data_IF_787258283195
#
_entry.id   IF_787258283195
#
_cell.length_a   1.000
_cell.length_b   1.000
_cell.length_c   1.000
_cell.angle_alpha   90.00
_cell.angle_beta   90.00
_cell.angle_gamma   90.00
#
_symmetry.space_group_name_H-M   'P 1'
#
loop_
_entity.id
_entity.type
_entity.pdbx_description
1 polymer ?
#
# COMPACT_ATOMS: atom_id res chain seq x y z
N UNK A 1 3.70 3.24 6.07
CA UNK A 1 4.21 3.87 4.69
C UNK A 1 4.93 5.06 4.90
N UNK A 2 5.60 5.40 3.78
CA UNK A 2 6.21 7.01 4.32
C UNK A 2 6.48 7.18 2.83
N UNK A 3 6.73 8.51 2.28
CA UNK A 3 6.52 9.39 1.23
C UNK A 3 7.76 9.78 0.91
N UNK A 4 7.90 10.13 -0.07
CA UNK A 4 9.74 10.87 -0.57
C UNK A 4 9.57 11.96 -0.66
N UNK A 5 10.52 12.60 -0.19
CA UNK A 5 10.50 14.05 -0.30
C UNK A 5 10.04 14.90 -1.58
N UNK A 6 10.32 14.57 -2.68
CA UNK A 6 9.18 15.28 -3.93
C UNK A 6 8.35 14.91 -4.16
N UNK A 7 7.34 13.80 -3.08
CA UNK A 7 5.92 13.61 -3.51
C UNK A 7 5.73 12.40 -4.51
N UNK A 8 6.01 11.51 -5.00
CA UNK A 8 6.16 10.58 -6.57
C UNK A 8 6.22 9.48 -5.44
N UNK A 9 6.83 8.96 -4.67
CA UNK A 9 6.51 7.65 -4.17
C UNK A 9 6.58 7.39 -2.96
N UNK A 10 5.51 6.62 -2.44
CA UNK A 10 4.67 5.80 -1.18
C UNK A 10 5.64 4.69 -1.14
N UNK A 11 6.71 4.07 -0.07
CA UNK A 11 7.19 3.23 0.57
C UNK A 11 6.57 3.08 1.13
N UNK A 12 6.06 1.33 0.61
CA UNK A 12 4.72 0.69 1.54
C UNK A 12 5.45 -0.73 1.55
N UNK A 13 5.68 -0.64 3.09
CA UNK A 13 5.95 -2.19 3.93
C UNK A 13 4.37 -3.09 4.39
N UNK A 14 4.43 -4.58 4.07
CA UNK A 14 3.24 -5.75 3.98
C UNK A 14 4.05 -6.19 5.49
N UNK A 15 3.80 -6.68 6.73
CA UNK A 15 3.99 -7.50 7.42
C UNK A 15 3.24 -9.14 6.89
N UNK A 16 3.58 -9.96 7.00
CA UNK A 16 3.18 -11.35 6.53
C UNK A 16 3.07 -12.11 7.55
N UNK A 17 2.20 -13.49 7.64
CA UNK A 17 1.80 -14.62 8.58
C UNK A 17 2.73 -14.97 8.29
N UNK A 18 3.99 -15.75 8.66
CA UNK A 18 4.60 -16.64 9.10
C UNK A 18 6.03 -16.33 7.60
N UNK A 19 6.23 -15.49 7.42
CA UNK A 19 7.10 -14.82 6.42
C UNK A 19 7.67 -13.34 6.54
N UNK A 20 9.01 -12.63 6.21
CA UNK A 20 9.44 -11.55 6.19
C UNK A 20 8.38 -10.98 5.90
N UNK A 21 8.44 -9.30 6.22
CA UNK A 21 8.13 -8.37 6.28
C UNK A 21 8.93 -8.01 4.76
N UNK A 22 7.76 -7.13 3.50
CA UNK A 22 7.80 -6.83 2.21
C UNK A 22 7.76 -5.41 2.20
N UNK A 23 8.94 -5.07 1.26
CA UNK A 23 8.46 -3.35 0.94
C UNK A 23 8.44 -3.30 -0.68
N UNK A 24 8.03 -2.58 -1.32
CA UNK A 24 7.94 -1.92 -2.76
C UNK A 24 7.84 -0.48 -2.66
N UNK A 25 8.08 0.46 -3.34
CA UNK A 25 8.02 1.78 -3.90
C UNK A 25 6.97 1.73 -4.99
N UNK A 26 5.32 2.32 -4.24
CA UNK A 26 4.12 2.65 -4.78
C UNK A 26 3.80 3.98 -5.19
N UNK A 27 3.81 4.30 -6.68
CA UNK A 27 4.25 5.36 -7.48
C UNK A 27 2.90 6.23 -6.93
N UNK A 28 2.60 7.68 -6.87
CA UNK A 28 1.35 8.70 -6.20
C UNK A 28 0.25 8.53 -7.19
N UNK A 29 0.19 8.08 -8.14
CA UNK A 29 -0.81 7.57 -9.58
C UNK A 29 -1.59 6.28 -8.69
N UNK A 30 -0.82 5.27 -8.50
CA UNK A 30 -1.38 4.38 -7.60
C UNK A 30 -2.29 4.60 -6.57
N UNK A 31 -1.56 5.07 -5.73
CA UNK A 31 -1.89 5.56 -4.53
C UNK A 31 -3.06 6.57 -4.26
N UNK A 32 -3.39 7.39 -5.65
CA UNK A 32 -4.79 8.14 -5.82
C UNK A 32 -5.50 7.09 -6.76
N UNK A 33 -5.33 6.21 -7.52
CA UNK A 33 -6.40 5.54 -8.24
C UNK A 33 -6.81 4.26 -6.91
N UNK A 34 -5.67 3.95 -6.03
CA UNK A 34 -6.39 3.12 -5.08
C UNK A 34 -7.12 4.23 -3.72
N UNK A 35 -7.29 5.36 -3.52
CA UNK A 35 -7.71 5.93 -3.03
C UNK A 35 -9.78 6.17 -3.40
N UNK A 36 -9.59 6.24 -4.66
CA UNK A 36 -10.92 6.60 -5.39
C UNK A 36 -11.25 4.94 -5.63
N UNK A 37 -10.72 4.14 -5.66
CA UNK A 37 -11.45 2.95 -6.25
C UNK A 37 -11.58 1.71 -5.04
N UNK A 38 -10.73 2.21 -4.40
CA UNK A 38 -10.93 1.28 -2.58
C UNK A 38 -12.43 1.82 -1.98
N UNK A 39 -13.04 -0.06 -1.51
CA UNK A 39 -14.14 0.40 -0.63
C UNK A 39 -14.01 1.55 0.91
N UNK A 40 -14.91 2.04 1.10
CA UNK A 40 -14.93 2.55 2.13
C UNK A 40 -15.59 2.14 3.28
N UNK A 41 -14.79 1.76 4.67
CA UNK A 41 -15.07 0.75 5.39
C UNK A 41 -16.88 1.60 6.18
N UNK A 42 -17.74 0.59 6.01
CA UNK A 42 -18.92 1.16 6.34
C UNK A 42 -19.65 0.20 7.75
N UNK A 43 -18.43 -0.91 8.08
CA UNK A 43 -18.55 -1.20 10.09
C UNK A 43 -18.03 -0.32 10.49
N UNK A 44 -19.18 -0.01 11.51
CA UNK A 44 -18.96 0.56 12.63
C UNK A 44 -18.50 -0.06 13.84
N UNK A 45 -18.42 -1.37 13.78
CA UNK A 45 -17.81 -2.71 14.66
C UNK A 45 -16.32 -2.98 14.40
N UNK A 46 -15.94 -2.92 13.11
CA UNK A 46 -14.24 -3.18 12.21
C UNK A 46 -13.52 -2.68 13.61
N UNK A 47 -12.68 -3.93 13.76
CA UNK A 47 -11.76 -3.53 14.56
C UNK A 47 -10.48 -3.57 14.12
N UNK A 48 -9.42 -2.53 14.68
CA UNK A 48 -8.35 -2.31 14.13
C UNK A 48 -7.66 -3.34 13.82
N UNK A 49 -6.58 -3.58 12.78
CA UNK A 49 -5.49 -4.78 12.66
C UNK A 49 -4.07 -3.95 13.86
N UNK A 50 -3.55 -5.36 13.95
CA UNK A 50 -2.39 -5.07 14.81
C UNK A 50 -1.21 -3.95 14.08
N UNK A 51 -0.98 -3.02 15.45
CA UNK A 51 0.41 -2.31 14.67
C UNK A 51 1.39 -2.97 13.24
N UNK A 52 1.11 -2.60 12.29
CA UNK A 52 1.66 -2.51 11.23
C UNK A 52 3.92 -2.23 11.29
N UNK A 53 4.23 -2.96 10.70
CA UNK A 53 5.42 -2.80 10.61
C UNK A 53 6.26 -1.33 10.59
N UNK A 54 7.63 -1.24 11.16
CA UNK A 54 7.57 0.30 11.01
C UNK A 54 8.14 -0.10 9.67
N UNK A 55 8.99 1.65 9.17
CA UNK A 55 9.78 1.92 8.04
C UNK A 55 10.71 2.48 9.06
N UNK A 56 11.89 2.19 8.14
CA UNK A 56 13.46 2.53 8.47
C UNK A 56 13.95 3.75 7.61
N UNK A 57 15.48 4.11 8.35
CA UNK A 57 16.12 4.91 6.88
C UNK A 57 16.70 3.57 6.13
N UNK A 58 16.72 2.48 7.00
CA UNK A 58 17.76 1.34 6.05
C UNK A 58 16.28 0.84 4.60
N UNK A 59 15.34 0.57 5.46
CA UNK A 59 14.16 0.66 4.09
C UNK A 59 14.51 1.00 2.38
N UNK A 60 14.36 2.70 3.13
CA UNK A 60 14.37 3.72 2.05
C UNK A 60 15.85 3.88 1.13
N UNK A 61 17.20 2.82 1.58
CA UNK A 61 18.41 3.09 1.56
C UNK A 61 18.70 1.92 0.26
N UNK A 62 17.44 0.67 0.31
CA UNK A 62 17.46 -0.93 -0.18
C UNK A 62 17.67 -0.94 -1.62
N UNK A 63 18.35 -0.98 -2.00
CA UNK A 63 18.66 -1.10 -3.86
C UNK A 63 17.95 -2.20 -4.30
N UNK A 64 17.59 -3.28 -3.48
CA UNK A 64 16.50 -4.19 -4.17
C UNK A 64 15.16 -3.84 -3.57
N UNK A 65 14.26 -2.89 -3.05
CA UNK A 65 13.10 -2.78 -2.95
C UNK A 65 12.33 -2.49 -4.55
N UNK A 66 11.50 -3.38 -5.15
CA UNK A 66 10.90 -3.11 -6.71
C UNK A 66 10.09 -1.96 -6.54
N UNK A 67 10.32 -1.48 -7.43
CA UNK A 67 8.64 -0.26 -7.88
C UNK A 67 7.69 -0.98 -8.64
N UNK A 68 6.31 -0.24 -7.85
CA UNK A 68 4.77 -0.87 -8.90
C UNK A 68 5.08 0.04 -9.80
N UNK A 69 3.85 -0.77 -11.11
CA UNK A 69 3.73 -0.35 -12.42
C UNK A 69 2.43 -0.11 -12.40
N UNK A 70 1.71 -1.10 -11.60
CA UNK A 70 0.29 -1.31 -11.80
C UNK A 70 -0.21 -2.16 -10.72
N UNK A 71 -1.04 -2.25 -9.78
CA UNK A 71 -2.15 -2.72 -9.31
C UNK A 71 -3.27 -3.14 -9.58
N UNK A 72 -3.53 -4.62 -9.63
CA UNK A 72 -4.47 -5.03 -9.83
C UNK A 72 -5.46 -5.89 -8.66
N UNK A 73 -6.72 -4.78 -8.20
CA UNK A 73 -7.24 -5.32 -7.14
C UNK A 73 -8.38 -6.39 -7.96
N UNK A 74 -8.80 -7.26 -7.06
CA UNK A 74 -10.23 -8.48 -6.79
C UNK A 74 -10.67 -8.29 -5.50
N UNK A 75 -11.83 -8.07 -5.36
CA UNK A 75 -12.72 -8.31 -4.16
C UNK A 75 -13.02 -9.67 -3.73
N UNK A 76 -13.16 -10.00 -2.57
CA UNK A 76 -13.08 -11.52 -2.71
C UNK A 76 -14.09 -11.53 -0.83
N UNK A 77 -14.50 -12.62 -0.56
CA UNK A 77 -15.27 -12.65 0.53
C UNK A 77 -14.66 -12.31 1.73
N UNK A 78 -14.88 -10.85 2.35
CA UNK A 78 -13.80 -10.12 3.53
C UNK A 78 -12.54 -10.07 3.09
N UNK A 79 -12.80 -9.88 2.29
CA UNK A 79 -10.74 -9.43 1.79
C UNK A 79 -10.63 -9.17 0.13
N UNK A 80 -9.62 -7.92 0.30
CA UNK A 80 -9.33 -7.60 -1.06
C UNK A 80 -7.63 -8.50 -1.29
N UNK A 81 -7.80 -8.75 -2.61
CA UNK A 81 -6.27 -9.50 -3.22
C UNK A 81 -5.49 -8.39 -4.08
N UNK A 82 -4.40 -7.41 -3.55
CA UNK A 82 -4.33 -6.18 -4.65
C UNK A 82 -2.72 -7.54 -5.06
N UNK A 83 -2.59 -7.30 -6.43
CA UNK A 83 -1.63 -7.87 -7.26
C UNK A 83 -0.61 -6.52 -7.78
N UNK A 84 -0.08 -6.15 -7.56
CA UNK A 84 1.17 -5.49 -7.37
C UNK A 84 2.31 -5.97 -8.68
N UNK A 85 1.53 -5.06 -10.05
CA UNK A 85 3.21 -5.39 -11.27
C UNK A 85 4.60 -4.70 -11.02
N UNK A 86 5.38 -5.82 -10.83
CA UNK A 86 7.16 -4.78 -10.16
C UNK A 86 7.63 -4.67 -11.35
N UNK A 87 9.01 -3.89 -11.35
CA UNK A 87 9.72 -3.26 -12.17
C UNK A 87 10.94 -4.55 -11.87
N UNK A 88 10.65 -5.74 -11.11
CA UNK A 88 11.53 -7.04 -11.18
C UNK A 88 10.25 -8.42 -10.89
N UNK A 89 10.03 -9.35 -11.32
CA UNK A 89 9.72 -10.27 -11.29
C UNK A 89 10.35 -11.28 -9.87
N UNK A 90 9.02 -11.94 -9.27
CA UNK A 90 8.05 -11.86 -9.29
C UNK A 90 6.82 -11.14 -8.87
N UNK A 91 6.20 -10.56 -9.86
CA UNK A 91 5.13 -9.63 -9.08
C UNK A 91 4.62 -9.87 -7.32
N UNK A 92 4.30 -8.76 -6.77
CA UNK A 92 3.69 -9.06 -5.38
C UNK A 92 2.02 -9.33 -5.48
N UNK A 93 1.47 -10.34 -5.03
CA UNK A 93 -0.13 -10.48 -4.32
C UNK A 93 0.51 -10.19 -2.62
N UNK A 94 -0.67 -9.27 -2.27
CA UNK A 94 -0.83 -9.03 -0.84
C UNK A 94 -2.18 -9.54 -0.71
N UNK A 95 -3.00 -9.87 0.07
CA UNK A 95 -4.25 -10.29 0.44
C UNK A 95 -4.48 -9.29 1.95
N UNK A 96 -5.52 -8.84 1.81
CA UNK A 96 -5.59 -7.50 3.07
C UNK A 96 -7.13 -7.89 3.38
N UNK A 97 -7.29 -8.02 4.57
CA UNK A 97 -8.56 -8.16 5.30
C UNK A 97 -9.36 -6.71 5.18
N UNK A 98 -10.88 -6.81 5.48
CA UNK A 98 -11.29 -5.28 5.76
C UNK A 98 -10.30 -4.08 6.34
N UNK A 99 -10.10 -4.53 7.90
CA UNK A 99 -9.44 -3.51 8.99
C UNK A 99 -8.09 -3.42 8.43
N UNK A 100 -7.26 -4.03 7.62
CA UNK A 100 -6.11 -3.52 7.04
C UNK A 100 -6.32 -3.41 5.35
N UNK A 101 -7.52 -3.55 4.61
CA UNK A 101 -7.79 -2.32 3.97
C UNK A 101 -7.95 -0.91 4.56
N UNK A 102 -8.91 -0.80 5.36
CA UNK A 102 -9.19 0.51 5.66
C UNK A 102 -8.38 1.16 6.32
N UNK A 103 -7.38 0.86 7.14
CA UNK A 103 -6.03 0.81 7.64
C UNK A 103 -5.03 1.65 6.32
N UNK A 104 -4.55 0.44 5.53
CA UNK A 104 -4.14 0.89 4.43
C UNK A 104 -4.84 2.59 2.99
N UNK A 105 -6.59 2.38 3.21
CA UNK A 105 -6.83 3.72 3.06
C UNK A 105 -6.42 5.08 4.01
N UNK A 106 -6.91 4.63 4.81
CA UNK A 106 -6.50 5.58 6.16
C UNK A 106 -5.17 6.85 5.94
N UNK A 107 -4.27 5.86 5.83
CA UNK A 107 -2.42 6.20 5.77
C UNK A 107 -2.22 6.84 4.43
N UNK A 108 -2.59 5.94 3.06
CA UNK A 108 -3.06 6.69 1.83
C UNK A 108 -3.50 7.95 2.33
N UNK A 109 -4.19 8.58 2.71
CA UNK A 109 -5.13 9.12 2.76
C UNK A 109 -4.61 10.63 3.33
N UNK A 110 -3.78 10.21 4.82
CA UNK A 110 -2.61 11.72 5.67
C UNK A 110 -1.54 11.54 4.42
N UNK A 111 -1.27 10.72 3.32
CA UNK A 111 0.08 10.68 2.72
C UNK A 111 -0.43 11.85 1.53
N UNK A 112 -1.59 11.87 1.00
CA UNK A 112 -2.26 12.25 -0.24
C UNK A 112 -2.01 13.73 -0.12
N UNK A 113 -1.91 14.51 0.66
CA UNK A 113 -0.84 16.02 0.82
C UNK A 113 0.07 16.48 0.24
N UNK A 114 0.91 14.89 1.04
CA UNK A 114 2.23 15.26 0.35
C UNK A 114 2.75 14.31 -0.84
N UNK A 115 1.95 13.81 -1.36
CA UNK A 115 2.07 13.13 -2.99
C UNK A 115 1.61 14.21 -3.67
N UNK A 116 2.53 14.33 -5.23
CA UNK A 116 1.66 15.03 -6.55
C UNK A 116 1.06 14.30 -7.09
N UNK A 117 -0.18 14.66 -7.62
CA UNK A 117 -1.37 14.29 -7.93
C UNK A 117 -1.13 14.68 -9.03
N UNK A 118 -0.28 13.83 -10.45
CA UNK A 118 -0.11 14.34 -11.55
C UNK A 118 -1.76 14.57 -12.68
N UNK A 119 -2.93 14.06 -12.08
CA UNK A 119 -3.95 14.07 -13.13
C UNK A 119 -5.15 14.83 -12.57
N UNK A 120 -5.15 15.47 -11.59
CA UNK A 120 -5.88 16.07 -11.02
C UNK A 120 -6.17 17.59 -11.72
#
# INVERSE_FOLDING_TARGET
MSCDRVGNLLLTKFSAHGASDVAIFVPASIVFWLLKHLPVNQDPTLQPPPAGPQITQWDWDHPNIPRAFTVQCKVLPGKISMTYNLDRKPDLTVVLDRSNVELMRQIMLAYSKDLIDLDA
#
